data_IF_081791846183
#
_entry.id   IF_081791846183
#
_cell.length_a   1.000
_cell.length_b   1.000
_cell.length_c   1.000
_cell.angle_alpha   90.00
_cell.angle_beta   90.00
_cell.angle_gamma   90.00
#
_symmetry.space_group_name_H-M   'P 1'
#
loop_
_entity.id
_entity.type
_entity.pdbx_description
1 polymer ?
#
# COMPACT_ATOMS: atom_id res chain seq x y z
N UNK A 1 -0.92 0.31 11.96
CA UNK A 1 -1.27 1.44 11.88
C UNK A 1 -0.82 2.70 13.29
N UNK A 2 -0.85 2.24 14.15
CA UNK A 2 -0.35 3.09 15.79
C UNK A 2 0.60 3.95 15.68
N UNK A 3 2.04 3.56 14.73
CA UNK A 3 3.46 4.37 14.21
C UNK A 3 2.90 4.82 13.24
N UNK A 4 1.85 4.74 12.14
CA UNK A 4 1.33 6.10 11.09
C UNK A 4 0.91 6.74 11.38
N UNK A 5 0.05 6.72 12.76
CA UNK A 5 -0.77 7.60 13.67
C UNK A 5 0.39 8.82 14.27
N UNK A 6 1.20 7.94 15.42
CA UNK A 6 2.44 8.88 16.00
C UNK A 6 2.77 9.80 14.92
N UNK A 7 3.49 9.51 13.83
CA UNK A 7 3.86 10.26 12.43
C UNK A 7 3.39 11.31 12.24
N UNK A 8 1.75 11.19 12.30
CA UNK A 8 0.64 12.45 12.26
C UNK A 8 0.24 12.11 10.48
N UNK A 9 0.17 10.73 10.14
CA UNK A 9 -0.59 10.43 8.70
C UNK A 9 -1.86 10.10 9.27
N UNK A 10 -2.75 9.81 7.94
CA UNK A 10 -3.73 9.67 7.72
C UNK A 10 -4.04 8.46 7.38
N UNK A 11 -5.18 7.57 7.83
CA UNK A 11 -5.08 6.17 7.20
C UNK A 11 -6.67 6.13 6.69
N UNK A 12 -6.46 5.95 5.02
CA UNK A 12 -7.66 5.32 4.47
C UNK A 12 -7.29 3.98 4.22
N UNK A 13 -8.50 2.68 4.72
CA UNK A 13 -8.36 0.93 4.71
C UNK A 13 -9.29 0.66 3.87
N UNK A 14 -9.12 -0.07 3.92
CA UNK A 14 -10.05 -1.20 2.89
C UNK A 14 -9.48 -2.97 3.05
N UNK A 15 -10.80 -3.71 4.08
CA UNK A 15 -10.20 -5.34 4.09
C UNK A 15 -11.76 -5.38 3.85
N UNK A 16 -11.95 -6.74 2.75
CA UNK A 16 -12.94 -7.29 2.45
C UNK A 16 -13.76 -8.23 3.23
N UNK A 17 -13.01 -8.52 4.71
CA UNK A 17 -13.82 -9.05 6.42
C UNK A 17 -13.63 -8.17 7.15
N UNK A 18 -12.45 -7.53 7.47
CA UNK A 18 -12.21 -6.63 8.73
C UNK A 18 -12.80 -5.45 8.97
N UNK A 19 -13.52 -4.77 8.10
CA UNK A 19 -13.91 -3.53 8.59
C UNK A 19 -14.72 -3.00 9.24
N UNK A 20 -15.73 -3.81 9.85
CA UNK A 20 -16.51 -4.23 11.20
C UNK A 20 -15.45 -4.15 12.68
N UNK A 21 -15.12 -5.29 12.29
CA UNK A 21 -13.78 -5.71 13.35
C UNK A 21 -12.96 -4.14 13.98
N UNK A 22 -12.65 -3.55 12.24
CA UNK A 22 -11.17 -2.82 12.99
C UNK A 22 -12.42 -1.25 13.48
N UNK A 23 -13.56 -1.30 12.95
CA UNK A 23 -14.52 0.19 13.80
C UNK A 23 -14.58 -0.46 14.69
N UNK A 24 -14.54 -1.64 15.76
CA UNK A 24 -14.96 -1.96 17.01
C UNK A 24 -13.93 -1.31 17.45
N UNK A 25 -12.21 -1.83 17.21
CA UNK A 25 -11.02 -2.17 17.58
C UNK A 25 -10.53 -0.20 17.80
N UNK A 26 -11.05 0.29 16.79
CA UNK A 26 -10.51 1.62 16.34
C UNK A 26 -11.18 2.64 16.52
N UNK A 27 -12.33 2.49 16.80
CA UNK A 27 -13.42 3.41 16.88
C UNK A 27 -13.79 4.68 16.28
N UNK A 28 -14.52 5.85 16.55
CA UNK A 28 -14.37 6.91 16.07
C UNK A 28 -12.94 7.57 15.83
N UNK A 29 -12.62 7.89 14.72
CA UNK A 29 -11.28 8.91 15.00
C UNK A 29 -11.02 9.78 13.51
N UNK A 30 -10.77 10.80 13.54
CA UNK A 30 -10.54 12.04 12.56
C UNK A 30 -9.01 11.52 11.44
N UNK A 31 -8.09 10.76 12.22
CA UNK A 31 -7.26 10.09 10.94
C UNK A 31 -7.35 8.98 10.52
N UNK A 32 -8.52 7.92 10.41
CA UNK A 32 -9.02 6.82 9.95
C UNK A 32 -10.19 6.99 9.31
N UNK A 33 -10.20 6.39 8.35
CA UNK A 33 -11.12 6.49 7.03
C UNK A 33 -11.50 5.04 6.89
N UNK A 34 -12.40 4.37 6.70
CA UNK A 34 -12.89 2.37 6.59
C UNK A 34 -13.23 3.07 5.13
N UNK A 35 -13.10 2.46 4.09
CA UNK A 35 -13.55 2.39 3.09
C UNK A 35 -14.58 1.56 2.20
N UNK A 36 -15.61 1.67 1.84
CA UNK A 36 -15.88 0.90 1.11
C UNK A 36 -15.64 -0.30 0.03
N UNK A 37 -14.66 0.29 -0.72
CA UNK A 37 -14.14 -0.50 -2.05
C UNK A 37 -12.51 -0.11 -1.90
N UNK A 38 -11.83 -1.04 -2.03
CA UNK A 38 -10.14 -0.78 -2.06
C UNK A 38 -9.67 0.31 -3.00
N UNK A 39 -10.37 1.23 -4.81
CA UNK A 39 -10.44 1.71 -5.05
C UNK A 39 -10.22 3.46 -4.57
N UNK A 40 -11.57 3.28 -3.37
CA UNK A 40 -12.02 4.74 -2.78
C UNK A 40 -10.48 4.42 -1.63
N UNK A 41 -10.12 3.42 -1.33
CA UNK A 41 -9.16 4.04 -0.18
C UNK A 41 -7.73 4.51 -0.96
N UNK A 42 -7.77 4.45 -2.34
CA UNK A 42 -6.48 4.90 -3.07
C UNK A 42 -6.21 6.65 -3.07
N UNK A 43 -7.80 7.02 -3.70
CA UNK A 43 -8.20 8.68 -3.59
C UNK A 43 -7.37 9.38 -2.95
N UNK A 44 -6.37 10.28 -3.56
CA UNK A 44 -5.52 11.46 -2.85
C UNK A 44 -4.82 10.93 -2.12
N UNK A 45 -4.33 9.55 -2.02
CA UNK A 45 -3.25 9.10 -1.07
C UNK A 45 -1.89 9.32 -0.92
N UNK A 46 -1.18 9.35 -0.60
CA UNK A 46 0.59 9.34 -0.74
C UNK A 46 0.94 8.13 -1.08
N UNK A 47 0.68 7.15 -0.74
CA UNK A 47 1.00 5.94 -0.39
C UNK A 47 0.39 4.91 -0.63
N UNK A 48 0.26 3.78 -0.68
CA UNK A 48 -0.71 2.41 -1.18
C UNK A 48 0.43 1.70 -0.42
N UNK A 49 -0.21 1.04 1.11
CA UNK A 49 0.42 -0.16 1.71
C UNK A 49 -1.01 -1.60 1.81
N UNK A 50 -0.02 -2.19 1.68
CA UNK A 50 -0.19 -4.09 1.68
C UNK A 50 -0.14 -4.15 2.45
N UNK A 51 -0.64 -4.75 3.79
CA UNK A 51 -1.00 -5.53 4.84
C UNK A 51 -1.44 -6.77 4.36
N UNK A 52 -2.44 -7.62 3.99
CA UNK A 52 -2.64 -8.86 3.67
C UNK A 52 -2.92 -9.34 2.44
N UNK A 53 -3.05 -10.53 2.08
CA UNK A 53 -2.90 -10.89 0.68
C UNK A 53 -4.34 -11.72 0.05
N UNK A 54 -5.23 -10.99 0.34
CA UNK A 54 -6.50 -10.99 -0.33
C UNK A 54 -6.72 -11.30 -1.53
N UNK A 55 -7.12 -12.41 -2.39
CA UNK A 55 -7.39 -12.45 -3.41
C UNK A 55 -7.87 -11.37 -4.65
N UNK A 56 -8.70 -10.32 -4.07
CA UNK A 56 -9.19 -9.59 -4.51
C UNK A 56 -7.99 -8.26 -4.71
N UNK A 57 -6.65 -8.76 -4.43
CA UNK A 57 -5.42 -7.21 -4.40
C UNK A 57 -4.98 -8.14 -5.96
N UNK A 58 -4.37 -9.24 -5.85
CA UNK A 58 -4.18 -9.60 -6.93
C UNK A 58 -3.47 -9.31 -8.19
N UNK A 59 -5.26 -8.46 -8.72
CA UNK A 59 -5.19 -8.18 -10.14
C UNK A 59 -5.21 -7.11 -10.07
N UNK A 60 -4.64 -5.95 -9.47
CA UNK A 60 -4.85 -4.63 -9.64
C UNK A 60 -5.36 -3.70 -10.78
N UNK A 61 -5.65 -3.06 -11.03
CA UNK A 61 -5.68 -1.63 -12.34
C UNK A 61 -4.58 -0.82 -11.97
N UNK A 62 -3.02 -0.61 -12.32
CA UNK A 62 -2.09 -0.11 -12.08
C UNK A 62 -2.10 1.42 -12.86
N UNK A 63 -2.90 1.42 -14.06
CA UNK A 63 -3.47 2.72 -14.18
C UNK A 63 -4.48 3.59 -13.43
N UNK A 64 -5.07 3.10 -12.63
CA UNK A 64 -6.21 3.61 -11.95
C UNK A 64 -4.86 3.58 -10.63
N UNK A 65 -4.22 2.45 -10.14
CA UNK A 65 -3.60 3.17 -8.71
C UNK A 65 -2.95 4.29 -8.93
N UNK A 66 -2.24 4.48 -10.19
CA UNK A 66 -1.37 6.10 -10.39
C UNK A 66 -2.15 6.75 -10.91
N UNK A 67 -3.16 6.76 -11.14
CA UNK A 67 -4.23 8.20 -11.42
C UNK A 67 -4.67 8.51 -9.98
N UNK A 68 -5.01 8.00 -9.04
CA UNK A 68 -5.27 7.79 -7.68
C UNK A 68 -4.70 8.39 -6.36
N UNK A 69 -3.44 7.90 -6.62
CA UNK A 69 -2.54 8.51 -5.77
C UNK A 69 -1.46 9.63 -6.15
N UNK A 70 -1.12 10.64 -4.95
CA UNK A 70 -0.56 11.53 -5.16
C UNK A 70 0.99 11.35 -5.46
N UNK A 71 1.81 10.53 -5.05
CA UNK A 71 2.72 9.64 -5.04
C UNK A 71 2.42 7.96 -5.73
N UNK A 72 3.62 7.87 -6.36
CA UNK A 72 3.72 6.34 -7.11
C UNK A 72 4.45 5.42 -6.19
N UNK A 73 4.33 5.75 -4.73
CA UNK A 73 5.10 4.46 -3.64
C UNK A 73 4.20 3.69 -3.36
N UNK A 74 4.60 2.42 -3.18
CA UNK A 74 3.48 1.40 -2.90
C UNK A 74 4.59 0.62 -1.84
N UNK A 75 3.64 0.37 -0.52
CA UNK A 75 4.97 -0.64 0.25
C UNK A 75 4.08 -1.97 0.04
N UNK A 76 4.29 -2.61 0.09
CA UNK A 76 4.02 -4.44 -0.23
C UNK A 76 4.83 -5.14 0.94
N UNK A 77 3.92 -5.30 2.15
CA UNK A 77 4.52 -6.22 3.31
C UNK A 77 4.00 -7.96 3.07
N UNK A 78 3.60 -8.37 1.80
CA UNK A 78 2.76 -9.48 1.68
C UNK A 78 3.71 -10.21 0.35
N UNK A 79 4.58 -9.23 -0.32
CA UNK A 79 5.32 -9.58 -1.55
C UNK A 79 4.15 -9.85 -2.67
N UNK A 80 2.95 -9.65 -3.11
CA UNK A 80 1.74 -9.84 -3.90
C UNK A 80 2.49 -9.62 -5.21
N UNK A 81 3.57 -8.55 -5.67
CA UNK A 81 3.75 -8.60 -7.23
C UNK A 81 5.41 -9.08 -7.19
N UNK A 82 5.92 -8.71 -8.91
CA UNK A 82 7.28 -8.67 -8.95
C UNK A 82 7.92 -7.48 -9.11
N UNK A 83 9.10 -7.22 -7.97
CA UNK A 83 9.93 -5.46 -8.40
C UNK A 83 9.96 -5.25 -9.90
N UNK A 84 10.16 -6.10 -10.51
CA UNK A 84 10.24 -5.62 -12.05
C UNK A 84 9.40 -5.39 -12.71
N UNK A 85 8.17 -5.73 -12.79
CA UNK A 85 6.84 -5.22 -13.08
C UNK A 85 6.53 -3.83 -12.77
N UNK A 86 6.74 -3.87 -11.30
CA UNK A 86 5.99 -2.65 -10.64
C UNK A 86 6.96 -1.24 -11.11
N UNK A 87 8.32 -1.59 -10.99
CA UNK A 87 9.25 -0.71 -11.84
C UNK A 87 9.05 -0.55 -13.38
N UNK A 88 8.93 -1.10 -14.06
CA UNK A 88 8.24 -0.75 -15.64
C UNK A 88 6.89 0.15 -15.21
N UNK A 89 6.10 -0.46 -14.42
CA UNK A 89 4.51 0.08 -14.51
C UNK A 89 5.12 1.81 -13.36
N UNK A 90 5.95 2.08 -13.31
CA UNK A 90 6.82 3.58 -12.48
C UNK A 90 6.33 4.08 -11.37
N UNK A 91 6.27 2.87 -10.26
CA UNK A 91 6.15 2.33 -8.88
C UNK A 91 7.21 2.65 -7.96
N UNK A 92 7.80 3.33 -6.94
CA UNK A 92 8.56 3.07 -5.98
C UNK A 92 7.95 1.99 -5.09
N UNK A 93 8.26 1.11 -5.45
CA UNK A 93 8.32 -0.41 -5.00
C UNK A 93 8.75 -1.03 -3.59
N UNK A 94 8.60 -0.82 -2.55
CA UNK A 94 9.33 -1.52 -1.10
C UNK A 94 8.27 -2.75 -1.28
N UNK A 95 9.29 -3.82 -1.31
CA UNK A 95 8.25 -5.21 -0.35
C UNK A 95 9.76 -6.13 0.47
N UNK A 96 8.86 -6.79 1.51
CA UNK A 96 9.84 -7.56 1.98
C UNK A 96 11.68 -8.04 1.41
N UNK A 97 12.27 -8.22 1.63
CA UNK A 97 13.61 -8.43 1.56
C UNK A 97 13.51 -8.55 -0.14
N UNK A 98 13.01 -7.42 -0.73
CA UNK A 98 13.37 -7.25 -1.96
C UNK A 98 12.91 -6.04 -3.14
N UNK A 99 13.40 -5.94 -4.09
CA UNK A 99 13.10 -4.56 -4.88
C UNK A 99 13.81 -3.07 -3.95
N UNK A 100 13.26 -2.19 -4.33
CA UNK A 100 13.70 -1.13 -3.54
C UNK A 100 14.51 -0.86 -2.06
N UNK A 101 13.71 -2.04 -1.65
CA UNK A 101 13.81 -2.05 0.10
C UNK A 101 15.27 -2.83 0.43
N UNK A 102 16.27 -3.44 -0.85
CA UNK A 102 17.33 -4.05 -0.67
C UNK A 102 18.26 -3.19 -1.72
N UNK A 103 17.77 -2.33 -2.61
CA UNK A 103 18.79 -1.62 -3.66
C UNK A 103 19.91 -1.27 -3.13
N UNK A 104 20.21 -0.49 -2.15
CA UNK A 104 21.20 0.04 -1.66
C UNK A 104 22.49 -0.97 -0.91
N UNK A 105 21.85 -2.41 -1.30
CA UNK A 105 23.11 -3.27 -0.99
C UNK A 105 23.31 -3.62 -2.31
N UNK A 106 22.69 -3.37 -3.63
CA UNK A 106 23.39 -4.23 -4.69
C UNK A 106 24.36 -3.02 -5.00
N UNK A 107 25.61 -4.15 -5.12
CA UNK A 107 27.14 -3.04 -5.96
C UNK A 107 26.99 -2.98 -7.33
N UNK A 108 27.31 -2.11 -7.83
CA UNK A 108 27.48 -1.75 -9.23
C UNK A 108 27.95 -3.05 -10.19
N UNK A 109 28.54 -4.03 -9.56
CA UNK A 109 28.57 -5.23 -10.58
C UNK A 109 27.22 -6.35 -10.70
N UNK A 110 26.19 -5.91 -9.77
CA UNK A 110 24.94 -7.07 -9.91
C UNK A 110 23.97 -6.96 -11.06
N UNK A 111 24.43 -6.22 -11.87
CA UNK A 111 23.23 -5.78 -12.86
C UNK A 111 23.72 -6.05 -14.44
#
# INVERSE_FOLDING_TARGET
>A
MASLWAAGAKVQAYDPEAMEETQRICGSRKDLRLMGTKEAALQGADALVICTEWKNFRAPNFELIKEKLNTNALFDGRNMFEPSRMAENGFAYYCIGRGLSVAANLSENDL
#
